data_IF_141031851818
#
_entry.id   IF_141031851818
#
_cell.length_a   1.000
_cell.length_b   1.000
_cell.length_c   1.000
_cell.angle_alpha   90.00
_cell.angle_beta   90.00
_cell.angle_gamma   90.00
#
_symmetry.space_group_name_H-M   'P 1'
#
loop_
_entity.id
_entity.type
_entity.pdbx_description
1 polymer ?
#
# COMPACT_ATOMS: atom_id res chain seq x y z
N UNK A 1 -9.23 17.28 21.72
CA UNK A 1 -7.57 16.58 20.95
C UNK A 1 -7.57 15.12 21.65
N UNK A 2 -8.02 14.90 22.73
CA UNK A 2 -8.06 13.32 22.86
C UNK A 2 -8.85 12.28 22.92
N UNK A 3 -10.47 13.00 22.69
CA UNK A 3 -11.72 12.23 22.23
C UNK A 3 -11.15 12.00 20.72
N UNK A 4 -10.66 12.98 19.77
CA UNK A 4 -10.23 12.18 18.36
C UNK A 4 -9.34 11.53 18.30
N UNK A 5 -8.24 11.59 19.19
CA UNK A 5 -7.10 10.70 19.46
C UNK A 5 -7.68 9.02 19.75
N UNK A 6 -8.86 8.81 20.55
CA UNK A 6 -9.60 7.45 21.45
C UNK A 6 -10.50 7.26 20.11
N UNK A 7 -10.98 7.94 19.19
CA UNK A 7 -11.57 7.56 18.42
C UNK A 7 -11.15 7.11 16.72
N UNK A 8 -10.04 7.53 16.58
CA UNK A 8 -8.72 7.70 15.61
C UNK A 8 -7.83 5.91 15.95
N UNK A 9 -8.04 5.83 17.23
CA UNK A 9 -7.31 4.25 17.58
C UNK A 9 -8.62 3.31 17.82
N UNK A 10 -10.07 3.28 18.32
CA UNK A 10 -10.65 2.42 18.30
C UNK A 10 -10.97 1.90 16.70
N UNK A 11 -11.21 2.76 16.15
CA UNK A 11 -11.16 2.57 14.73
C UNK A 11 -10.20 1.75 13.88
N UNK A 12 -8.92 2.40 14.08
CA UNK A 12 -7.80 1.27 13.50
C UNK A 12 -7.85 0.04 13.88
N UNK A 13 -8.11 0.39 15.61
CA UNK A 13 -7.82 -1.61 16.56
C UNK A 13 -8.78 -2.16 15.48
N UNK A 14 -10.72 -1.70 15.16
CA UNK A 14 -11.19 -2.60 14.96
C UNK A 14 -11.13 -3.01 13.66
N UNK A 15 -10.78 -2.57 12.64
CA UNK A 15 -10.27 -2.45 11.01
C UNK A 15 -9.10 -3.74 10.89
N UNK A 16 -8.21 -3.65 12.13
CA UNK A 16 -6.84 -4.49 12.39
C UNK A 16 -7.25 -5.47 13.04
N UNK A 17 -8.36 -5.83 13.51
CA UNK A 17 -9.50 -6.92 14.17
C UNK A 17 -10.33 -8.05 13.16
N UNK A 18 -10.10 -6.80 12.39
CA UNK A 18 -11.63 -7.54 11.07
C UNK A 18 -10.31 -8.61 10.56
N UNK A 19 -8.96 -8.81 10.62
CA UNK A 19 -8.19 -9.48 10.14
C UNK A 19 -7.98 -11.45 11.14
N UNK A 20 -8.05 -10.74 12.26
CA UNK A 20 -8.55 -12.23 13.13
C UNK A 20 -9.68 -13.06 13.03
N UNK A 21 -10.86 -12.24 12.02
CA UNK A 21 -12.21 -13.16 11.84
C UNK A 21 -11.84 -14.07 10.56
N UNK A 22 -10.85 -13.42 9.51
CA UNK A 22 -10.61 -13.79 8.45
C UNK A 22 -10.09 -15.70 8.50
N UNK A 23 -10.55 -16.54 7.68
CA UNK A 23 -9.45 -17.74 7.58
C UNK A 23 -8.36 -17.59 6.54
N UNK A 24 -7.40 -18.43 7.11
CA UNK A 24 -5.80 -18.61 6.41
C UNK A 24 -6.55 -17.93 5.02
N UNK A 25 -7.37 -18.34 4.02
CA UNK A 25 -7.46 -18.22 2.86
C UNK A 25 -7.76 -16.78 2.29
N UNK A 26 -8.66 -17.00 3.20
CA UNK A 26 -9.66 -15.32 3.17
C UNK A 26 -8.45 -14.57 3.42
N UNK A 27 -7.67 -14.20 4.35
CA UNK A 27 -6.40 -13.16 4.57
C UNK A 27 -5.22 -13.25 3.11
N UNK A 28 -5.30 -14.43 2.31
CA UNK A 28 -4.08 -13.97 1.03
C UNK A 28 -5.14 -13.36 0.26
N UNK A 29 -6.06 -12.88 -0.18
CA UNK A 29 -6.79 -12.05 -0.58
C UNK A 29 -6.71 -10.64 -0.93
N UNK A 30 -5.95 -9.46 -1.74
CA UNK A 30 -5.54 -8.59 -2.34
C UNK A 30 -6.67 -7.79 -1.18
N UNK A 31 -8.19 -7.49 -1.36
CA UNK A 31 -9.29 -6.75 -1.12
C UNK A 31 -8.93 -7.00 0.60
N UNK A 32 -8.61 -8.14 1.16
CA UNK A 32 -8.33 -8.09 2.77
C UNK A 32 -7.48 -7.61 3.10
N UNK A 33 -6.24 -7.52 2.53
CA UNK A 33 -4.81 -6.93 2.64
C UNK A 33 -4.83 -5.63 2.92
N UNK A 34 -6.04 -5.28 1.16
CA UNK A 34 -5.94 -3.57 1.10
C UNK A 34 -6.81 -3.08 2.18
N UNK A 35 -7.96 -3.83 3.17
CA UNK A 35 -8.88 -3.39 4.39
C UNK A 35 -8.35 -3.40 5.38
N UNK A 36 -7.31 -4.38 5.71
CA UNK A 36 -7.00 -4.56 7.44
C UNK A 36 -5.45 -3.98 7.11
N UNK A 37 -4.48 -4.43 6.37
CA UNK A 37 -2.83 -3.76 6.91
C UNK A 37 -2.36 -2.94 6.89
N UNK A 38 -2.97 -1.99 6.06
CA UNK A 38 -2.83 -0.31 6.05
C UNK A 38 -3.18 0.23 8.00
N UNK A 39 -4.64 -0.49 8.29
CA UNK A 39 -4.50 0.03 9.55
C UNK A 39 -3.77 -0.59 10.56
N UNK A 40 -3.34 -1.95 10.78
CA UNK A 40 -2.85 -2.70 11.80
C UNK A 40 -1.48 -2.08 11.48
N UNK A 41 -0.80 -1.51 10.75
CA UNK A 41 0.46 -0.73 10.17
C UNK A 41 0.76 0.10 11.04
N UNK A 42 -0.31 1.48 10.71
CA UNK A 42 -0.63 2.65 11.67
C UNK A 42 -1.31 2.24 13.15
N UNK A 43 -2.09 1.19 13.45
CA UNK A 43 -1.91 1.10 14.92
C UNK A 43 -0.91 0.45 15.31
N UNK A 44 -0.20 -0.10 14.68
CA UNK A 44 1.04 -1.14 15.68
C UNK A 44 2.41 0.37 15.35
N UNK A 45 2.49 1.01 14.90
CA UNK A 45 3.29 2.30 14.92
C UNK A 45 3.20 3.32 15.73
N UNK A 46 1.78 3.47 16.29
CA UNK A 46 1.60 4.09 17.20
C UNK A 46 1.27 3.67 18.65
N UNK A 47 0.81 2.70 18.56
CA UNK A 47 0.31 1.84 20.29
C UNK A 47 0.96 0.68 20.32
N UNK A 48 1.13 -0.20 19.08
CA UNK A 48 1.71 -1.23 19.37
C UNK A 48 3.32 -1.46 19.45
N UNK A 49 3.87 -0.57 19.31
CA UNK A 49 5.61 -0.63 19.32
C UNK A 49 6.37 -1.19 18.10
N UNK A 50 5.53 -1.70 16.81
CA UNK A 50 6.20 -2.57 16.17
C UNK A 50 6.08 -3.87 15.86
N UNK A 51 5.12 -4.42 17.21
CA UNK A 51 5.27 -5.71 17.59
C UNK A 51 4.85 -6.41 16.83
N UNK A 52 3.67 -6.15 15.54
CA UNK A 52 2.98 -6.63 14.26
C UNK A 52 3.97 -6.25 13.08
N UNK A 53 4.72 -5.96 12.66
CA UNK A 53 5.75 -6.01 12.01
C UNK A 53 5.76 -7.01 11.25
N UNK A 54 6.28 -8.37 11.95
CA UNK A 54 6.37 -9.42 11.56
C UNK A 54 5.26 -9.89 10.81
N UNK A 55 4.08 -9.91 11.47
CA UNK A 55 3.36 -10.42 10.87
C UNK A 55 2.59 -9.90 9.65
N UNK A 56 2.76 -8.54 9.61
CA UNK A 56 2.27 -7.49 8.33
C UNK A 56 3.14 -8.24 7.17
N UNK A 57 4.56 -8.25 7.27
CA UNK A 57 5.66 -9.00 6.41
C UNK A 57 5.30 -10.05 6.23
N UNK A 58 4.59 -10.82 6.54
CA UNK A 58 4.58 -12.58 6.46
C UNK A 58 3.45 -12.66 5.59
N UNK A 59 2.06 -11.86 6.06
CA UNK A 59 0.94 -11.68 5.13
C UNK A 59 1.21 -11.42 3.87
N UNK A 60 1.80 -10.27 3.63
CA UNK A 60 2.33 -10.20 2.49
C UNK A 60 3.24 -10.95 1.36
N UNK A 61 4.33 -11.41 1.95
CA UNK A 61 5.06 -12.54 1.61
C UNK A 61 4.57 -13.92 0.93
N UNK A 62 3.78 -14.39 2.13
CA UNK A 62 2.59 -15.42 1.51
C UNK A 62 1.08 -15.12 0.48
N UNK A 63 0.95 -13.87 0.38
CA UNK A 63 0.40 -13.53 -0.61
C UNK A 63 1.00 -12.79 -1.93
N UNK A 64 2.59 -13.29 -1.88
CA UNK A 64 3.29 -12.46 -3.02
C UNK A 64 3.08 -13.28 -4.72
N UNK A 65 2.01 -14.38 -4.83
CA UNK A 65 1.46 -14.71 -5.85
C UNK A 65 0.50 -13.75 -6.51
N UNK A 66 0.28 -12.87 -5.76
CA UNK A 66 -0.57 -11.45 -5.98
C UNK A 66 0.19 -10.25 -6.47
N UNK A 67 1.60 -10.27 -6.86
CA UNK A 67 2.15 -9.17 -7.04
C UNK A 67 2.11 -8.05 -8.46
N UNK A 68 1.16 -8.62 -9.11
CA UNK A 68 0.30 -8.11 -10.11
C UNK A 68 -1.31 -7.10 -10.01
N UNK A 69 -2.13 -7.80 -9.16
CA UNK A 69 -3.32 -7.50 -8.66
C UNK A 69 -2.67 -6.18 -7.75
N UNK A 70 -3.51 -5.25 -8.95
CA UNK A 70 -3.82 -3.97 -8.72
C UNK A 70 -3.74 -2.99 -6.78
N UNK A 71 -4.77 -4.25 -6.25
CA UNK A 71 -5.77 -3.99 -5.25
C UNK A 71 -4.52 -4.71 -3.77
N UNK A 72 -3.44 -5.66 -4.44
CA UNK A 72 -2.39 -5.87 -3.71
C UNK A 72 -1.32 -4.68 -3.71
N UNK A 73 -1.18 -4.43 -4.87
CA UNK A 73 0.04 -2.87 -4.99
C UNK A 73 -0.43 -1.93 -4.26
N UNK A 74 -1.75 -1.57 -4.66
CA UNK A 74 -2.15 -0.61 -3.44
C UNK A 74 -2.10 -0.83 -1.61
N UNK A 75 -2.51 -2.14 -1.33
CA UNK A 75 -2.02 -2.23 -0.32
C UNK A 75 -1.08 -2.60 0.67
N UNK A 76 -0.39 -3.11 -0.10
CA UNK A 76 1.26 -2.64 0.10
C UNK A 76 1.78 -1.25 0.09
N UNK A 77 1.58 -0.16 -0.70
CA UNK A 77 2.44 1.26 -0.83
C UNK A 77 1.83 1.63 0.53
N UNK A 78 0.10 1.15 0.86
CA UNK A 78 -0.67 2.37 2.00
C UNK A 78 0.31 1.50 3.20
N UNK A 79 0.39 0.32 3.28
CA UNK A 79 0.66 -0.58 4.21
C UNK A 79 2.58 0.26 4.93
N UNK A 80 3.26 0.53 3.91
CA UNK A 80 4.65 1.32 4.19
C UNK A 80 4.42 2.30 4.53
N UNK A 81 3.20 3.22 3.99
CA UNK A 81 3.31 4.42 4.42
C UNK A 81 3.14 4.70 5.79
N UNK A 82 2.53 4.26 6.54
CA UNK A 82 1.73 3.53 8.23
C UNK A 82 3.32 2.97 8.74
N UNK A 83 4.48 2.41 8.18
CA UNK A 83 5.27 1.29 8.82
C UNK A 83 6.49 2.30 9.34
N UNK A 84 7.05 2.42 10.44
CA UNK A 84 8.21 2.87 10.43
C UNK A 84 9.37 2.22 9.75
N UNK A 85 10.37 3.00 9.50
CA UNK A 85 11.79 2.91 8.66
C UNK A 85 12.67 1.71 9.67
N UNK A 86 12.86 2.27 10.85
CA UNK A 86 13.45 1.49 11.97
C UNK A 86 13.41 0.70 12.50
N UNK A 87 11.95 -0.39 11.95
CA UNK A 87 11.79 -1.67 12.14
C UNK A 87 12.17 -2.49 10.61
N UNK A 88 13.67 -2.17 10.33
CA UNK A 88 14.46 -1.83 9.29
C UNK A 88 14.12 -3.62 8.47
N UNK A 89 14.25 -4.44 9.15
CA UNK A 89 14.14 -5.98 8.67
C UNK A 89 13.14 -5.87 8.09
N UNK A 90 11.80 -6.25 8.56
CA UNK A 90 10.04 -6.40 8.06
C UNK A 90 9.43 -5.12 6.89
N UNK A 91 9.99 -3.97 7.13
CA UNK A 91 10.06 -3.13 6.04
C UNK A 91 11.04 -2.93 4.96
N UNK A 92 11.84 -3.69 4.89
CA UNK A 92 12.73 -4.29 3.99
C UNK A 92 12.04 -5.01 2.59
N UNK A 93 11.60 -6.22 3.38
CA UNK A 93 10.82 -7.06 2.54
C UNK A 93 9.66 -6.57 2.16
N UNK A 94 8.66 -5.33 2.79
CA UNK A 94 7.89 -4.84 1.96
C UNK A 94 7.96 -3.93 0.97
N UNK A 95 9.56 -3.66 1.30
CA UNK A 95 10.22 -2.51 -0.11
C UNK A 95 10.67 -3.44 -1.23
N UNK A 96 11.12 -4.45 -0.89
CA UNK A 96 11.46 -5.25 -2.03
C UNK A 96 10.61 -6.07 -2.97
N UNK A 97 9.22 -6.25 -1.93
CA UNK A 97 7.64 -6.85 -2.88
C UNK A 97 7.42 -5.51 -3.64
N UNK A 98 7.26 -4.55 -3.06
CA UNK A 98 6.93 -3.00 -4.09
C UNK A 98 7.72 -3.13 -5.08
N UNK A 99 8.79 -3.07 -5.30
CA UNK A 99 9.70 -2.72 -6.15
C UNK A 99 9.88 -4.06 -7.21
N UNK A 100 9.34 -5.64 -6.70
CA UNK A 100 9.30 -6.24 -7.17
C UNK A 100 8.09 -6.20 -8.64
N UNK A 101 6.82 -5.99 -7.91
CA UNK A 101 5.69 -5.47 -7.98
C UNK A 101 5.68 -4.57 -9.49
N UNK A 102 6.25 -3.53 -8.74
CA UNK A 102 6.21 -2.44 -9.90
C UNK A 102 6.57 -2.73 -10.95
N UNK A 103 8.03 -3.24 -11.07
CA UNK A 103 8.64 -4.21 -12.53
C UNK A 103 7.60 -4.94 -12.98
N UNK A 104 7.09 -5.95 -12.39
CA UNK A 104 6.18 -7.13 -13.11
C UNK A 104 4.75 -6.41 -13.95
N UNK A 105 4.18 -5.40 -12.99
CA UNK A 105 2.95 -5.44 -12.82
C UNK A 105 2.65 -3.88 -13.99
N UNK A 106 3.68 -2.84 -14.37
CA UNK A 106 3.56 -1.69 -14.47
C UNK A 106 3.43 -2.15 -15.77
N UNK A 107 4.05 -3.06 -17.14
CA UNK A 107 3.36 -3.01 -18.73
C UNK A 107 1.80 -3.22 -18.33
N UNK A 108 1.24 -3.61 -17.52
CA UNK A 108 -0.04 -3.44 -17.65
C UNK A 108 -0.86 -3.24 -16.54
N UNK A 109 -0.63 -1.57 -16.09
CA UNK A 109 -1.13 -1.30 -14.78
C UNK A 109 -2.50 -1.03 -15.21
N UNK A 110 -3.22 -1.45 -14.07
CA UNK A 110 -4.39 -0.64 -13.77
C UNK A 110 -4.04 0.94 -12.73
N UNK A 111 -5.46 1.57 -12.14
CA UNK A 111 -5.43 2.74 -11.75
C UNK A 111 -4.04 2.68 -10.44
N UNK A 112 -4.78 1.38 -9.71
CA UNK A 112 -4.32 1.00 -8.54
C UNK A 112 -2.66 0.63 -8.10
N UNK A 113 -2.37 0.09 -9.47
CA UNK A 113 -0.77 -0.31 -9.73
C UNK A 113 -0.23 1.27 -10.24
N UNK A 114 -0.25 2.00 -10.67
CA UNK A 114 -0.31 3.41 -10.87
C UNK A 114 -0.06 4.23 -9.69
N UNK A 115 -1.50 4.23 -8.89
CA UNK A 115 -1.55 4.80 -7.50
C UNK A 115 -0.65 4.43 -6.67
N UNK A 116 -0.33 3.09 -6.33
CA UNK A 116 1.16 2.52 -5.88
C UNK A 116 2.44 2.75 -6.10
N UNK A 117 2.62 2.83 -7.72
CA UNK A 117 4.00 3.03 -8.10
C UNK A 117 4.37 4.52 -7.69
N UNK A 118 3.47 5.79 -7.63
CA UNK A 118 4.10 7.15 -8.06
C UNK A 118 3.46 7.23 -6.18
N UNK A 119 3.24 6.70 -5.65
CA UNK A 119 3.04 6.72 -3.63
C UNK A 119 4.42 6.15 -3.63
N UNK A 120 5.01 4.54 -3.95
CA UNK A 120 6.50 4.04 -3.63
C UNK A 120 7.73 5.32 -4.08
N UNK A 121 7.40 6.06 -4.90
CA UNK A 121 8.23 7.06 -5.68
C UNK A 121 8.49 8.13 -4.40
N UNK A 122 7.03 8.54 -3.99
CA UNK A 122 7.12 9.44 -2.89
C UNK A 122 7.43 8.98 -1.60
N UNK A 123 7.50 7.85 -1.74
CA UNK A 123 8.03 7.37 -0.59
C UNK A 123 10.07 6.79 0.04
N UNK A 124 10.47 7.76 -1.01
CA UNK A 124 11.75 7.06 -1.74
C UNK A 124 11.68 5.61 -1.75
N UNK A 125 10.98 5.02 -2.13
CA UNK A 125 11.38 3.61 -2.26
C UNK A 125 11.57 3.13 -3.82
N UNK A 126 10.89 4.32 -4.78
CA UNK A 126 11.27 3.73 -5.90
C UNK A 126 12.19 4.71 -6.53
N UNK A 127 12.49 4.51 -7.62
CA UNK A 127 13.62 5.56 -8.11
C UNK A 127 13.13 6.28 -8.85
N UNK A 128 12.64 7.90 -9.03
CA UNK A 128 11.86 8.60 -9.76
C UNK A 128 12.33 8.73 -11.21
N UNK A 129 13.67 8.19 -11.54
CA UNK A 129 13.88 8.64 -13.06
C UNK A 129 13.39 7.38 -13.89
N UNK A 130 13.49 6.45 -13.10
CA UNK A 130 12.81 4.96 -13.90
C UNK A 130 11.66 4.74 -13.92
N UNK A 131 10.68 5.22 -12.85
CA UNK A 131 9.57 4.84 -12.79
C UNK A 131 8.65 6.56 -13.24
N UNK A 132 8.74 7.56 -12.88
CA UNK A 132 7.78 8.66 -13.57
C UNK A 132 7.09 8.72 -14.71
N UNK A 133 8.50 8.23 -15.78
CA UNK A 133 8.37 9.18 -17.43
C UNK A 133 7.23 7.96 -17.86
N UNK A 134 7.40 6.83 -17.38
CA UNK A 134 6.46 5.63 -18.07
C UNK A 134 4.66 6.00 -17.63
N UNK A 135 5.05 6.14 -15.66
CA UNK A 135 3.53 6.30 -15.43
C UNK A 135 2.82 7.80 -15.58
N UNK A 136 3.93 8.45 -15.78
CA UNK A 136 2.75 9.70 -15.79
C UNK A 136 2.40 9.52 -17.28
N UNK A 137 3.00 9.16 -18.12
CA UNK A 137 2.46 8.85 -19.57
C UNK A 137 0.74 7.62 -19.25
N UNK A 138 0.96 7.07 -18.50
CA UNK A 138 -0.14 5.99 -18.11
C UNK A 138 -1.36 6.41 -17.68
N UNK A 139 -0.87 7.22 -16.57
CA UNK A 139 -1.89 8.14 -15.40
C UNK A 139 -2.45 9.13 -16.71
N UNK A 140 -2.01 9.56 -17.46
CA UNK A 140 -2.70 10.80 -18.69
C UNK A 140 -3.68 10.14 -19.82
N UNK A 141 -2.82 8.67 -19.85
CA UNK A 141 -3.87 7.67 -20.82
C UNK A 141 -4.76 7.37 -20.50
N UNK A 142 -5.32 6.83 -18.96
CA UNK A 142 -5.89 5.77 -18.44
C UNK A 142 -7.46 6.63 -18.52
N UNK A 143 -7.98 6.20 -18.98
CA UNK A 143 -9.56 6.37 -19.27
C UNK A 143 -10.51 5.86 -17.88
N UNK A 144 -11.18 6.09 -17.20
CA UNK A 144 -11.39 5.73 -15.94
C UNK A 144 -12.84 4.62 -15.91
N UNK A 145 -12.82 3.49 -15.42
CA UNK A 145 -13.68 2.68 -15.43
C UNK A 145 -14.37 2.38 -13.83
N UNK A 146 -15.65 2.29 -13.62
CA UNK A 146 -16.30 2.48 -12.86
C UNK A 146 -15.32 1.97 -11.19
N UNK A 147 -14.96 0.77 -11.48
CA UNK A 147 -13.63 1.02 -9.82
C UNK A 147 -12.51 1.56 -10.28
N UNK A 148 -11.91 1.39 -11.15
CA UNK A 148 -10.74 2.27 -10.71
C UNK A 148 -10.39 3.82 -11.09
N UNK A 149 -12.13 4.84 -11.11
CA UNK A 149 -12.38 6.16 -10.68
C UNK A 149 -11.62 6.65 -9.81
N UNK A 150 -11.69 5.97 -8.56
CA UNK A 150 -11.54 6.62 -7.19
C UNK A 150 -9.75 6.19 -7.14
N UNK A 151 -9.31 5.21 -7.48
CA UNK A 151 -8.11 5.19 -7.89
C UNK A 151 -6.69 5.88 -8.82
N UNK A 152 -7.63 6.45 -9.48
CA UNK A 152 -7.36 7.15 -10.88
C UNK A 152 -7.16 8.64 -10.23
N UNK A 153 -8.34 8.97 -9.35
CA UNK A 153 -7.91 10.44 -8.55
C UNK A 153 -6.93 10.40 -7.81
N UNK A 154 -6.46 9.47 -6.94
CA UNK A 154 -5.80 8.72 -5.99
C UNK A 154 -4.35 9.22 -6.64
N UNK A 155 -4.23 8.34 -7.91
CA UNK A 155 -3.15 8.30 -8.54
C UNK A 155 -2.79 9.75 -9.01
N UNK A 156 -3.63 10.44 -9.26
CA UNK A 156 -3.51 11.84 -10.27
C UNK A 156 -2.77 12.94 -8.72
N UNK A 157 -3.71 12.60 -7.54
CA UNK A 157 -3.16 13.12 -6.16
C UNK A 157 -1.64 13.01 -6.12
N UNK A 158 -0.91 11.82 -6.15
CA UNK A 158 -0.12 11.49 -5.72
C UNK A 158 0.87 12.00 -6.87
N UNK A 159 0.77 11.99 -8.15
CA UNK A 159 1.39 12.70 -9.21
C UNK A 159 1.77 14.31 -8.97
N UNK A 160 0.17 14.76 -8.44
CA UNK A 160 0.35 16.69 -7.93
C UNK A 160 1.45 16.46 -6.94
N UNK A 161 1.62 15.43 -6.20
CA UNK A 161 3.00 15.22 -4.75
C UNK A 161 4.41 14.85 -5.36
N UNK A 162 4.38 14.31 -6.37
CA UNK A 162 5.56 14.25 -7.09
C UNK A 162 6.23 14.96 -8.16
N UNK A 163 5.65 16.03 -8.40
CA UNK A 163 5.98 17.27 -9.44
C UNK A 163 7.23 18.11 -8.72
N UNK A 164 8.30 18.12 -9.42
CA UNK A 164 9.19 19.28 -8.76
C UNK A 164 8.40 20.14 -8.95
N UNK A 165 8.57 20.88 -7.69
CA UNK A 165 8.02 22.77 -7.65
C UNK A 165 8.74 23.43 -8.49
#
# INVERSE_FOLDING_TARGET
MEQVCALNELYLKQLSDQWELLDTKERLLPRNLYLCMPSRAAWDTRFGGGREARGIAEAFSAARGSLTDGLYMAALADTLEHMNIQLYEHYRVLADLLLEGAQKALPAADARVLYAVLKGVRLGLLDPERYLPEVRRAVENLTPDGQDADFLRLARDEYGRTAPR
#
